data_IF_137429584066
#
_entry.id   IF_137429584066
#
_cell.length_a   1.000
_cell.length_b   1.000
_cell.length_c   1.000
_cell.angle_alpha   90.00
_cell.angle_beta   90.00
_cell.angle_gamma   90.00
#
_symmetry.space_group_name_H-M   'P 1'
#
loop_
_entity.id
_entity.type
_entity.pdbx_description
1 polymer ?
#
# COMPACT_ATOMS: atom_id res chain seq x y z
N UNK A 1 32.83 -2.41 104.25
CA UNK A 1 32.42 -1.81 103.28
C UNK A 1 33.18 -2.38 102.11
N UNK A 2 32.09 -3.36 101.58
CA UNK A 2 32.20 -4.21 100.51
C UNK A 2 32.18 -3.81 99.28
N UNK A 3 32.85 -3.53 98.13
CA UNK A 3 32.96 -3.22 96.99
C UNK A 3 32.54 -4.71 95.40
N UNK A 4 31.32 -4.85 95.74
CA UNK A 4 30.91 -5.91 94.35
C UNK A 4 31.47 -5.04 93.18
N UNK A 5 32.45 -5.39 92.87
CA UNK A 5 33.22 -5.66 91.60
C UNK A 5 32.06 -6.33 90.61
N UNK A 6 31.09 -5.52 89.88
CA UNK A 6 30.57 -6.32 88.28
C UNK A 6 31.30 -6.61 87.99
N UNK A 7 31.37 -8.08 87.33
CA UNK A 7 31.61 -8.93 86.31
C UNK A 7 31.03 -8.34 85.11
N UNK A 8 31.76 -7.02 84.24
CA UNK A 8 31.00 -6.98 83.31
C UNK A 8 31.51 -7.14 81.99
N UNK A 9 32.67 -7.77 82.12
CA UNK A 9 33.39 -8.86 81.19
C UNK A 9 32.43 -9.91 80.32
N UNK A 10 31.52 -9.92 80.47
CA UNK A 10 30.37 -11.01 79.84
C UNK A 10 29.50 -10.38 78.81
N UNK A 11 28.91 -9.37 79.44
CA UNK A 11 27.74 -8.53 78.81
C UNK A 11 28.60 -7.61 77.33
N UNK A 12 29.73 -7.52 77.82
CA UNK A 12 30.41 -6.51 76.27
C UNK A 12 30.49 -7.70 75.03
N UNK A 13 30.84 -9.16 75.33
CA UNK A 13 31.24 -10.39 73.78
C UNK A 13 29.54 -10.54 73.83
N UNK A 14 28.45 -10.58 75.16
CA UNK A 14 27.08 -10.71 74.04
C UNK A 14 26.49 -9.89 73.54
N UNK A 15 26.90 -8.31 73.82
CA UNK A 15 26.40 -7.51 72.78
C UNK A 15 27.29 -7.63 71.88
N UNK A 16 28.29 -8.07 71.68
CA UNK A 16 29.10 -7.96 70.59
C UNK A 16 28.71 -8.65 69.21
N UNK A 17 28.85 -10.01 69.86
CA UNK A 17 27.92 -11.32 69.02
C UNK A 17 26.87 -11.02 68.26
N UNK A 18 25.61 -9.97 69.29
CA UNK A 18 24.55 -9.85 69.00
C UNK A 18 24.80 -8.35 67.96
N UNK A 19 25.32 -7.67 68.34
CA UNK A 19 25.50 -6.67 67.01
C UNK A 19 26.40 -7.65 65.84
N UNK A 20 27.26 -8.50 65.62
CA UNK A 20 27.83 -8.89 64.66
C UNK A 20 26.41 -9.54 63.92
N UNK A 21 25.64 -10.41 64.49
CA UNK A 21 24.32 -10.97 63.98
C UNK A 21 23.52 -10.14 62.90
N UNK A 22 23.30 -8.99 63.97
CA UNK A 22 22.23 -7.90 63.32
C UNK A 22 22.91 -7.08 62.11
N UNK A 23 24.01 -7.19 62.58
CA UNK A 23 24.99 -6.14 60.56
C UNK A 23 25.64 -7.03 59.65
N UNK A 24 25.69 -8.94 60.21
CA UNK A 24 25.26 -9.42 59.04
C UNK A 24 23.69 -9.38 58.32
N UNK A 25 22.95 -10.29 59.36
CA UNK A 25 21.36 -9.96 58.28
C UNK A 25 21.11 -8.71 57.83
N UNK A 26 21.90 -7.50 58.56
CA UNK A 26 21.47 -6.36 57.57
C UNK A 26 22.02 -6.25 56.06
N UNK A 27 23.19 -6.44 56.20
CA UNK A 27 24.38 -6.88 55.26
C UNK A 27 23.36 -8.21 54.29
N UNK A 28 23.37 -8.80 54.46
CA UNK A 28 22.43 -10.14 53.79
C UNK A 28 21.32 -10.05 53.09
N UNK A 29 20.90 -9.34 53.97
CA UNK A 29 19.24 -8.58 53.58
C UNK A 29 19.35 -7.06 52.41
N UNK A 30 20.28 -6.71 52.49
CA UNK A 30 20.91 -5.57 51.16
C UNK A 30 21.50 -6.01 50.09
N UNK A 31 22.23 -7.47 50.22
CA UNK A 31 22.50 -8.14 49.15
C UNK A 31 21.14 -8.81 48.42
N UNK A 32 20.53 -9.44 48.94
CA UNK A 32 19.09 -10.26 49.05
C UNK A 32 18.42 -8.83 47.84
N UNK A 33 17.95 -8.11 48.48
CA UNK A 33 17.36 -6.56 47.95
C UNK A 33 18.01 -6.93 46.63
N UNK A 34 19.48 -6.55 46.80
CA UNK A 34 19.88 -5.66 45.32
C UNK A 34 20.08 -6.72 44.27
N UNK A 35 20.31 -8.29 44.72
CA UNK A 35 20.05 -9.07 43.54
C UNK A 35 18.63 -9.54 42.96
N UNK A 36 17.85 -9.20 44.02
CA UNK A 36 16.10 -8.52 43.32
C UNK A 36 16.22 -8.15 42.29
N UNK A 37 16.39 -6.39 42.68
CA UNK A 37 16.41 -5.41 41.71
C UNK A 37 17.08 -5.89 40.41
N UNK A 38 18.46 -6.06 40.80
CA UNK A 38 19.39 -6.39 39.31
C UNK A 38 18.38 -7.46 38.56
N UNK A 39 17.42 -8.75 39.10
CA UNK A 39 17.14 -9.35 38.51
C UNK A 39 16.01 -9.05 37.90
N UNK A 40 15.01 -8.07 38.14
CA UNK A 40 14.17 -7.12 37.94
C UNK A 40 14.28 -6.06 36.71
N UNK A 41 15.64 -5.84 36.86
CA UNK A 41 16.19 -4.69 36.29
C UNK A 41 16.41 -5.14 34.81
N UNK A 42 16.90 -6.45 34.28
CA UNK A 42 17.38 -7.35 33.52
C UNK A 42 15.98 -8.11 33.00
N UNK A 43 14.88 -7.86 33.67
CA UNK A 43 13.75 -8.83 32.83
C UNK A 43 13.26 -7.47 31.93
N UNK A 44 12.87 -6.53 33.00
CA UNK A 44 12.31 -5.27 32.49
C UNK A 44 13.30 -5.14 30.85
N UNK A 45 14.42 -4.97 30.79
CA UNK A 45 15.16 -4.33 29.73
C UNK A 45 14.90 -5.93 28.75
N UNK A 46 15.15 -6.89 28.97
CA UNK A 46 14.40 -7.91 28.16
C UNK A 46 12.85 -8.02 27.09
N UNK A 47 12.07 -7.50 28.46
CA UNK A 47 10.83 -7.24 27.95
C UNK A 47 10.85 -5.95 26.76
N UNK A 48 11.59 -4.70 27.55
CA UNK A 48 11.38 -3.87 26.08
C UNK A 48 11.97 -4.05 24.90
N UNK A 49 13.21 -5.05 25.39
CA UNK A 49 13.71 -5.55 23.59
C UNK A 49 12.72 -6.38 23.01
N UNK A 50 12.02 -7.25 23.55
CA UNK A 50 11.04 -8.37 23.07
C UNK A 50 9.69 -7.40 22.19
N UNK A 51 9.49 -5.68 23.11
CA UNK A 51 8.52 -5.25 22.56
C UNK A 51 9.17 -4.81 20.96
N UNK A 52 10.30 -3.75 21.43
CA UNK A 52 11.00 -3.01 20.35
C UNK A 52 11.16 -4.34 18.84
N UNK A 53 11.24 -5.44 19.34
CA UNK A 53 11.14 -5.93 18.16
C UNK A 53 9.56 -6.79 17.67
N UNK A 54 8.63 -7.16 18.71
CA UNK A 54 7.72 -6.99 17.73
C UNK A 54 6.73 -5.42 17.00
N UNK A 55 7.51 -4.05 17.23
CA UNK A 55 7.18 -2.99 16.73
C UNK A 55 7.67 -3.41 15.43
N UNK A 56 9.00 -3.56 15.79
CA UNK A 56 9.72 -3.98 14.10
C UNK A 56 9.27 -4.42 13.06
N UNK A 57 8.74 -5.49 13.86
CA UNK A 57 7.65 -6.29 12.95
C UNK A 57 6.50 -5.64 12.29
N UNK A 58 5.78 -5.20 13.14
CA UNK A 58 4.80 -3.78 12.13
C UNK A 58 5.35 -3.21 11.14
N UNK A 59 6.51 -2.50 12.01
CA UNK A 59 7.03 -1.74 10.54
C UNK A 59 7.48 -2.33 9.46
N UNK A 60 8.08 -3.57 9.48
CA UNK A 60 8.06 -4.17 8.26
C UNK A 60 7.03 -5.06 7.50
N UNK A 61 6.19 -5.20 8.18
CA UNK A 61 4.87 -5.27 7.45
C UNK A 61 4.24 -4.13 7.19
N UNK A 62 4.21 -3.22 7.25
CA UNK A 62 3.67 -1.97 7.05
C UNK A 62 5.08 -2.05 5.52
N UNK A 63 6.32 -1.56 5.66
CA UNK A 63 7.23 -1.16 4.98
C UNK A 63 7.03 -2.25 3.31
N UNK A 64 6.70 -3.91 4.11
CA UNK A 64 6.41 -4.80 2.87
C UNK A 64 5.26 -5.31 2.68
N UNK A 65 4.10 -4.49 2.93
CA UNK A 65 2.62 -4.66 2.28
C UNK A 65 1.99 -4.97 0.91
N UNK A 66 2.19 -6.04 0.67
CA UNK A 66 1.87 -6.64 -0.75
C UNK A 66 0.63 -6.69 -1.02
N UNK A 67 0.01 -5.03 -1.53
CA UNK A 67 -1.16 -4.87 -1.90
C UNK A 67 -1.48 -6.46 -3.07
N UNK A 68 -1.22 -6.59 -4.09
CA UNK A 68 -1.74 -7.21 -4.87
C UNK A 68 -2.06 -8.64 -4.55
N UNK A 69 -1.63 -8.97 -3.08
CA UNK A 69 -2.28 -10.34 -2.24
C UNK A 69 -2.86 -9.66 -1.09
N UNK A 70 -2.44 -9.15 -0.30
CA UNK A 70 -3.29 -8.84 0.71
C UNK A 70 -4.50 -8.16 0.82
N UNK A 71 -4.84 -7.22 -0.57
CA UNK A 71 -5.78 -6.87 -0.57
C UNK A 71 -6.71 -7.55 -0.97
N UNK A 72 -6.43 -8.06 -1.55
CA UNK A 72 -7.91 -9.07 -2.19
C UNK A 72 -7.54 -10.47 -1.71
N UNK A 73 -7.76 -10.37 -0.51
CA UNK A 73 -7.30 -11.70 0.42
C UNK A 73 -8.79 -11.85 1.49
N UNK A 74 -9.48 -13.03 1.62
CA UNK A 74 -10.46 -13.38 2.10
C UNK A 74 -10.62 -12.80 3.35
N UNK A 75 -12.03 -11.81 3.34
CA UNK A 75 -11.88 -11.81 4.89
C UNK A 75 -12.00 -12.19 6.20
N UNK A 76 -11.76 -12.49 7.60
CA UNK A 76 -11.86 -12.96 8.34
C UNK A 76 -12.57 -12.91 9.28
N UNK A 77 -13.40 -13.66 10.08
CA UNK A 77 -13.83 -15.08 9.72
C UNK A 77 -15.04 -15.11 8.68
N UNK A 78 -15.44 -14.16 7.76
CA UNK A 78 -16.33 -14.40 7.08
C UNK A 78 -16.50 -14.74 5.67
N UNK A 79 -15.29 -15.16 5.87
CA UNK A 79 -15.16 -15.71 4.04
C UNK A 79 -14.96 -17.31 4.28
N UNK A 80 -15.17 -17.65 5.68
CA UNK A 80 -14.82 -19.07 5.70
C UNK A 80 -13.25 -19.31 6.01
N UNK A 81 -12.95 -18.19 5.97
CA UNK A 81 -11.40 -18.52 6.47
C UNK A 81 -11.13 -18.57 8.07
N UNK A 82 -11.01 -20.36 8.62
CA UNK A 82 -10.83 -20.03 9.94
C UNK A 82 -9.25 -20.04 10.47
N UNK A 83 -8.24 -19.78 9.38
CA UNK A 83 -7.18 -19.66 10.11
C UNK A 83 -6.79 -17.88 9.33
N UNK A 84 -6.39 -17.45 10.07
CA UNK A 84 -5.84 -16.08 9.56
C UNK A 84 -4.42 -15.99 9.07
N UNK A 85 -4.37 -15.23 8.20
CA UNK A 85 -2.57 -14.83 7.56
C UNK A 85 -1.78 -15.19 8.22
N UNK A 86 -0.56 -15.80 8.12
CA UNK A 86 0.46 -15.94 8.76
C UNK A 86 1.73 -14.84 8.17
N UNK A 87 2.12 -14.00 9.41
CA UNK A 87 2.91 -13.27 9.13
C UNK A 87 4.29 -14.12 9.24
N UNK A 88 5.01 -14.40 8.34
CA UNK A 88 6.65 -14.91 7.64
C UNK A 88 7.65 -14.20 9.23
N UNK A 89 7.96 -15.39 9.71
CA UNK A 89 8.62 -15.06 10.67
C UNK A 89 10.09 -13.94 10.23
N UNK A 90 10.29 -13.15 10.74
CA UNK A 90 11.52 -12.11 10.43
C UNK A 90 12.37 -12.09 11.33
N UNK A 91 13.83 -12.00 11.26
CA UNK A 91 14.73 -11.55 11.65
C UNK A 91 15.55 -10.11 12.04
N UNK A 92 15.64 -9.19 12.82
CA UNK A 92 16.02 -7.69 12.77
C UNK A 92 17.70 -8.06 12.39
N UNK A 93 18.15 -7.63 11.54
CA UNK A 93 19.55 -7.06 11.31
C UNK A 93 20.05 -6.53 12.50
N UNK A 94 21.28 -7.28 12.94
CA UNK A 94 21.85 -6.82 13.90
C UNK A 94 21.47 -6.90 15.35
N UNK A 95 20.04 -7.78 15.09
CA UNK A 95 19.69 -7.87 16.34
C UNK A 95 19.43 -9.42 17.29
N UNK A 96 19.61 -9.97 17.91
CA UNK A 96 18.93 -11.54 18.57
C UNK A 96 17.60 -11.95 18.96
N UNK A 97 16.62 -10.34 17.82
CA UNK A 97 15.40 -10.97 18.26
C UNK A 97 14.56 -11.30 16.87
N UNK A 98 13.81 -12.24 17.38
CA UNK A 98 12.40 -12.57 15.91
C UNK A 98 11.52 -12.31 16.08
N UNK A 99 10.37 -12.22 14.99
CA UNK A 99 9.33 -11.78 15.75
C UNK A 99 8.47 -12.63 14.49
N UNK A 100 7.09 -13.01 14.65
CA UNK A 100 6.13 -13.83 13.93
C UNK A 100 4.67 -13.15 14.70
N UNK A 101 3.73 -13.79 13.92
CA UNK A 101 2.19 -12.68 14.07
C UNK A 101 1.44 -13.64 13.24
N UNK A 102 0.12 -13.50 13.26
CA UNK A 102 -1.18 -13.20 12.24
C UNK A 102 -1.36 -12.25 11.97
N UNK A 103 -2.07 -12.13 10.73
CA UNK A 103 -3.07 -10.94 9.98
C UNK A 103 -4.53 -11.39 9.67
N UNK A 104 -5.33 -10.47 10.38
CA UNK A 104 -6.57 -10.20 10.04
C UNK A 104 -7.31 -9.61 9.16
N UNK A 105 -7.43 -9.75 7.64
CA UNK A 105 -8.51 -8.70 7.08
C UNK A 105 -10.08 -8.96 7.84
N UNK A 106 -10.37 -7.68 8.12
CA UNK A 106 -12.01 -7.53 9.18
C UNK A 106 -12.65 -6.87 7.78
N UNK A 107 -12.64 -6.16 7.00
CA UNK A 107 -13.29 -5.80 6.05
C UNK A 107 -12.21 -4.88 4.61
N UNK A 108 -12.47 -4.92 3.96
CA UNK A 108 -11.99 -4.30 2.67
C UNK A 108 -11.16 -3.23 3.06
N UNK A 109 -10.83 -2.20 4.37
CA UNK A 109 -9.81 -1.50 4.78
C UNK A 109 -9.02 -1.46 5.47
N UNK A 110 -9.41 -2.81 6.64
CA UNK A 110 -8.89 -2.53 7.58
C UNK A 110 -8.59 -3.83 8.51
N UNK A 111 -7.75 -4.13 8.75
CA UNK A 111 -6.65 -5.23 9.32
C UNK A 111 -6.26 -5.28 10.61
N UNK A 112 -6.59 -6.22 11.43
CA UNK A 112 -5.84 -6.07 12.72
C UNK A 112 -4.46 -7.20 12.34
N UNK A 113 -3.46 -6.92 13.43
CA UNK A 113 -2.25 -7.59 13.27
C UNK A 113 -2.27 -8.16 14.84
N UNK A 114 -1.58 -9.13 14.83
CA UNK A 114 -1.13 -9.43 15.90
C UNK A 114 0.13 -10.13 16.12
N UNK A 115 0.89 -9.45 16.86
CA UNK A 115 2.73 -10.01 16.22
C UNK A 115 3.24 -10.04 17.74
N UNK A 116 4.37 -10.87 17.59
CA UNK A 116 4.85 -11.45 19.10
C UNK A 116 6.20 -11.11 18.37
N UNK A 117 6.85 -10.55 19.27
CA UNK A 117 8.50 -10.37 19.53
C UNK A 117 8.87 -11.15 20.51
N UNK A 118 10.12 -11.91 20.42
CA UNK A 118 11.24 -12.77 20.87
C UNK A 118 12.83 -11.78 20.86
N UNK A 119 12.92 -11.90 22.14
CA UNK A 119 14.68 -11.20 22.57
C UNK A 119 14.97 -12.94 22.71
N UNK A 120 16.53 -13.24 21.99
CA UNK A 120 17.03 -14.65 22.10
C UNK A 120 18.28 -14.40 22.35
N UNK A 121 19.00 -14.00 23.49
CA UNK A 121 20.09 -13.95 23.41
C UNK A 121 20.75 -15.25 24.64
N UNK A 122 21.35 -15.32 23.60
CA UNK A 122 22.44 -16.98 23.80
C UNK A 122 23.54 -16.83 24.67
N UNK A 123 23.01 -17.24 26.14
CA UNK A 123 23.55 -17.30 27.49
C UNK A 123 24.69 -18.47 26.67
N UNK A 124 25.98 -18.10 26.22
CA UNK A 124 27.11 -19.33 26.87
C UNK A 124 27.20 -19.34 27.92
N UNK A 125 27.19 -20.98 28.21
CA UNK A 125 27.06 -21.75 29.49
C UNK A 125 26.08 -22.04 30.02
N UNK A 126 25.70 -23.80 30.22
CA UNK A 126 25.04 -23.76 31.34
C UNK A 126 23.49 -23.52 32.09
N UNK A 127 23.11 -22.26 31.38
CA UNK A 127 21.56 -22.03 32.06
C UNK A 127 20.50 -21.92 31.29
N UNK A 128 19.52 -22.08 31.14
CA UNK A 128 18.03 -22.34 30.86
C UNK A 128 18.03 -21.18 30.08
N UNK A 129 17.97 -21.17 28.49
CA UNK A 129 18.06 -19.58 27.50
C UNK A 129 16.35 -18.87 28.10
N UNK A 130 16.94 -18.05 28.93
CA UNK A 130 15.41 -17.03 29.41
C UNK A 130 15.18 -16.52 28.18
N UNK A 131 13.92 -16.73 27.49
CA UNK A 131 13.38 -15.44 26.41
C UNK A 131 12.26 -14.86 26.45
N UNK A 132 12.67 -13.36 26.67
CA UNK A 132 11.43 -12.86 26.88
C UNK A 132 10.26 -12.65 25.76
N UNK A 133 9.20 -12.57 25.85
CA UNK A 133 8.50 -12.47 24.92
C UNK A 133 7.41 -11.54 24.88
N UNK A 134 7.03 -10.85 24.46
CA UNK A 134 6.22 -9.45 23.80
C UNK A 134 5.20 -9.96 22.99
N UNK A 135 3.94 -8.95 23.25
CA UNK A 135 2.63 -9.47 22.02
C UNK A 135 1.89 -7.74 22.14
N UNK A 136 2.16 -7.66 20.80
CA UNK A 136 1.33 -6.38 20.24
C UNK A 136 0.46 -6.79 19.38
N UNK A 137 -0.75 -6.39 19.74
CA UNK A 137 -1.69 -5.77 18.67
C UNK A 137 -2.37 -4.74 17.98
N UNK A 138 -2.05 -4.46 16.85
CA UNK A 138 -2.23 -3.58 15.97
C UNK A 138 -3.51 -3.19 14.87
N UNK A 139 -4.36 -2.30 14.60
CA UNK A 139 -5.16 -2.13 13.64
C UNK A 139 -4.71 -0.94 12.84
N UNK A 140 -4.24 -1.76 11.49
CA UNK A 140 -3.96 -1.30 9.84
C UNK A 140 -4.89 -1.07 9.26
N UNK A 141 -5.31 0.69 8.88
CA UNK A 141 -6.00 0.87 7.69
C UNK A 141 -5.28 1.28 6.34
N UNK A 142 -5.61 0.53 5.39
CA UNK A 142 -5.74 1.06 3.81
C UNK A 142 -6.48 2.49 3.48
N UNK A 143 -5.58 3.05 3.58
CA UNK A 143 -5.82 4.25 2.71
C UNK A 143 -6.34 4.54 1.60
N UNK A 144 -7.86 4.65 1.51
CA UNK A 144 -8.33 4.17 0.08
C UNK A 144 -8.38 5.16 -0.84
N UNK A 145 -7.97 5.14 -1.87
CA UNK A 145 -7.94 6.02 -2.87
C UNK A 145 -9.37 6.03 -3.77
N UNK A 146 -10.21 7.39 -3.50
CA UNK A 146 -11.36 7.38 -4.64
C UNK A 146 -11.15 8.59 -5.73
N UNK A 147 -11.41 7.94 -6.14
CA UNK A 147 -11.08 9.10 -8.00
C UNK A 147 -12.30 9.97 -8.08
N UNK A 148 -13.41 9.27 -7.40
CA UNK A 148 -14.96 9.82 -8.23
C UNK A 148 -15.01 10.00 -9.46
N UNK A 149 -15.18 8.33 -9.86
CA UNK A 149 -15.13 8.17 -11.18
C UNK A 149 -16.50 8.55 -11.83
N UNK A 150 -16.65 9.46 -12.47
CA UNK A 150 -17.78 9.64 -13.04
C UNK A 150 -18.46 9.94 -14.84
N UNK A 151 -17.58 9.54 -15.26
CA UNK A 151 -17.46 8.70 -16.92
C UNK A 151 -16.19 8.14 -17.16
N UNK A 152 -16.02 7.51 -18.44
CA UNK A 152 -14.41 7.15 -18.93
C UNK A 152 -13.80 8.06 -18.93
N UNK A 153 -13.93 9.18 -19.44
CA UNK A 153 -13.37 10.29 -19.55
C UNK A 153 -13.44 11.54 -18.44
N UNK A 154 -13.46 11.95 -17.97
CA UNK A 154 -13.07 13.11 -17.19
C UNK A 154 -12.45 14.48 -17.12
N UNK A 155 -12.55 15.08 -17.50
CA UNK A 155 -11.32 16.37 -18.22
C UNK A 155 -11.70 17.59 -18.05
N UNK A 156 -11.40 18.61 -17.67
CA UNK A 156 -11.97 20.23 -17.43
C UNK A 156 -11.85 21.21 -18.97
N UNK A 157 -10.97 20.60 -20.13
CA UNK A 157 -10.15 20.89 -21.12
C UNK A 157 -11.11 20.81 -22.11
N UNK A 158 -11.22 21.30 -23.18
CA UNK A 158 -11.73 20.99 -24.64
C UNK A 158 -11.21 19.61 -24.66
N UNK A 159 -12.37 18.79 -25.56
CA UNK A 159 -12.37 17.32 -26.43
C UNK A 159 -12.35 17.17 -27.57
N UNK A 160 -12.08 16.76 -28.51
CA UNK A 160 -12.22 16.17 -29.76
C UNK A 160 -12.00 14.83 -29.81
N UNK A 161 -12.69 14.20 -30.67
CA UNK A 161 -13.10 13.31 -31.25
C UNK A 161 -12.88 13.10 -32.80
N UNK A 162 -12.40 12.56 -33.26
CA UNK A 162 -12.34 12.54 -34.44
C UNK A 162 -11.87 10.90 -35.27
N UNK A 163 -11.89 10.69 -36.58
CA UNK A 163 -11.87 9.32 -37.13
C UNK A 163 -12.64 8.27 -36.28
N UNK A 164 -12.54 6.97 -36.54
CA UNK A 164 -13.20 6.57 -35.32
C UNK A 164 -12.97 6.00 -34.22
N UNK A 165 -12.11 7.38 -33.25
CA UNK A 165 -12.31 7.01 -31.96
C UNK A 165 -13.62 7.52 -31.33
N UNK A 166 -13.36 6.62 -29.89
CA UNK A 166 -14.56 6.33 -29.12
C UNK A 166 -14.25 6.81 -27.72
N UNK A 167 -15.50 7.12 -26.98
CA UNK A 167 -15.30 6.97 -25.71
C UNK A 167 -16.87 6.33 -25.18
N UNK A 168 -16.43 5.09 -24.20
CA UNK A 168 -17.61 4.71 -23.71
C UNK A 168 -17.77 4.58 -22.43
N UNK A 169 -19.07 5.08 -21.78
CA UNK A 169 -19.18 5.01 -20.67
C UNK A 169 -20.03 3.84 -19.96
N UNK A 170 -19.80 2.72 -20.74
CA UNK A 170 -20.70 1.96 -20.34
C UNK A 170 -19.62 0.70 -19.72
N UNK A 171 -19.77 -0.14 -18.66
CA UNK A 171 -19.63 -1.13 -17.82
C UNK A 171 -18.74 -1.70 -19.12
N UNK A 172 -17.80 -2.34 -19.31
CA UNK A 172 -17.07 -3.28 -20.15
C UNK A 172 -16.18 -4.24 -18.92
N UNK A 173 -16.24 -5.43 -19.56
CA UNK A 173 -15.23 -5.98 -18.72
C UNK A 173 -13.92 -6.16 -20.18
N UNK A 174 -12.94 -6.07 -19.54
CA UNK A 174 -11.63 -6.32 -20.99
C UNK A 174 -11.79 -7.86 -21.63
N UNK A 175 -11.80 -7.58 -22.77
CA UNK A 175 -12.60 -9.06 -23.87
C UNK A 175 -10.74 -9.93 -23.17
N UNK A 176 -9.85 -9.92 -22.64
CA UNK A 176 -8.75 -10.53 -22.13
C UNK A 176 -8.99 -10.91 -20.94
N UNK A 177 -9.70 -10.41 -19.97
CA UNK A 177 -10.16 -10.84 -18.64
C UNK A 177 -11.31 -12.17 -18.45
N UNK A 178 -12.04 -12.11 -19.26
CA UNK A 178 -13.25 -12.50 -19.11
C UNK A 178 -13.60 -12.45 -17.57
N UNK A 179 -15.21 -12.78 -17.78
CA UNK A 179 -16.47 -12.46 -16.74
C UNK A 179 -16.04 -13.50 -15.54
N UNK A 180 -14.75 -14.12 -15.36
CA UNK A 180 -14.85 -15.22 -13.91
C UNK A 180 -13.77 -14.31 -13.17
N UNK A 181 -13.12 -13.37 -13.60
CA UNK A 181 -12.29 -12.40 -13.07
C UNK A 181 -12.88 -10.79 -12.65
N UNK A 182 -13.82 -10.88 -12.56
CA UNK A 182 -14.88 -9.89 -12.85
C UNK A 182 -16.26 -9.27 -12.09
N UNK A 183 -15.82 -8.78 -10.93
CA UNK A 183 -17.90 -8.76 -10.64
C UNK A 183 -18.98 -7.81 -11.52
N UNK A 184 -19.23 -8.24 -11.80
CA UNK A 184 -20.67 -7.96 -12.65
C UNK A 184 -21.81 -7.39 -12.30
N UNK A 185 -21.77 -7.62 -10.69
CA UNK A 185 -23.20 -6.87 -10.37
C UNK A 185 -23.38 -5.85 -10.05
N UNK A 186 -24.75 -5.44 -10.56
CA UNK A 186 -25.23 -3.82 -10.31
C UNK A 186 -24.59 -3.33 -11.47
N UNK A 187 -26.09 -2.20 -12.20
CA UNK A 187 -25.85 -1.63 -13.25
C UNK A 187 -24.43 -0.40 -12.99
N UNK A 188 -23.39 -0.44 -13.50
CA UNK A 188 -22.60 0.71 -13.44
C UNK A 188 -21.60 1.73 -14.17
N UNK A 189 -22.92 1.56 -15.69
CA UNK A 189 -22.90 2.99 -16.33
C UNK A 189 -22.82 3.83 -16.57
N UNK A 190 -21.72 4.50 -16.67
CA UNK A 190 -21.43 6.09 -16.15
C UNK A 190 -21.60 6.78 -17.28
N UNK A 191 -21.24 8.48 -17.47
CA UNK A 191 -20.87 8.98 -18.59
C UNK A 191 -19.96 8.61 -19.46
N UNK A 192 -19.98 9.06 -20.74
CA UNK A 192 -19.15 8.41 -21.65
C UNK A 192 -17.79 10.18 -21.28
N UNK A 193 -18.32 11.04 -21.66
CA UNK A 193 -17.66 12.25 -21.21
C UNK A 193 -18.02 12.75 -20.27
N UNK A 194 -17.51 13.09 -18.87
CA UNK A 194 -17.77 14.05 -18.07
C UNK A 194 -16.52 15.47 -17.90
N UNK A 195 -17.45 16.72 -17.93
CA UNK A 195 -16.83 17.98 -18.16
C UNK A 195 -17.54 19.03 -17.41
N UNK A 196 -17.03 19.84 -16.91
CA UNK A 196 -17.44 21.00 -16.30
C UNK A 196 -18.37 22.20 -17.85
N UNK A 197 -18.56 22.26 -18.78
CA UNK A 197 -18.96 22.41 -20.18
C UNK A 197 -18.49 21.46 -20.95
N UNK A 198 -19.77 21.21 -21.06
CA UNK A 198 -20.07 20.07 -22.36
C UNK A 198 -20.25 21.04 -24.07
N UNK A 199 -20.57 22.28 -24.16
CA UNK A 199 -19.85 23.25 -25.19
C UNK A 199 -18.81 23.13 -26.08
N UNK A 200 -17.56 22.29 -24.97
CA UNK A 200 -16.28 22.27 -25.29
C UNK A 200 -16.01 20.81 -25.53
N UNK A 201 -16.80 19.81 -26.06
CA UNK A 201 -17.12 18.59 -26.78
C UNK A 201 -17.39 18.63 -28.00
N UNK A 202 -16.23 18.41 -28.79
CA UNK A 202 -16.71 18.43 -30.41
C UNK A 202 -16.62 17.06 -30.91
N UNK A 203 -17.48 16.64 -31.72
CA UNK A 203 -17.24 15.10 -32.65
C UNK A 203 -17.73 14.12 -31.56
N UNK A 204 -18.73 14.38 -30.35
CA UNK A 204 -19.20 13.55 -29.36
C UNK A 204 -20.40 12.48 -30.16
N UNK A 205 -20.94 12.94 -31.28
CA UNK A 205 -22.06 12.41 -32.07
C UNK A 205 -21.70 11.08 -32.55
N UNK A 206 -22.01 10.19 -32.24
CA UNK A 206 -21.73 8.49 -32.68
C UNK A 206 -20.31 8.23 -32.12
N UNK A 207 -19.48 9.02 -31.21
CA UNK A 207 -18.45 8.60 -30.66
C UNK A 207 -18.73 8.55 -29.33
N UNK A 208 -19.70 8.87 -28.68
CA UNK A 208 -19.65 8.63 -27.52
C UNK A 208 -20.95 7.96 -26.96
N UNK A 209 -20.56 7.31 -26.07
CA UNK A 209 -21.73 6.52 -25.32
C UNK A 209 -21.54 6.44 -23.99
N UNK A 210 -22.74 6.07 -23.17
CA UNK A 210 -22.98 6.14 -22.00
C UNK A 210 -24.41 6.95 -21.32
N UNK A 211 -24.52 6.79 -19.92
CA UNK A 211 -25.36 7.40 -19.40
C UNK A 211 -25.38 8.49 -18.30
N UNK A 212 -25.66 10.33 -18.76
CA UNK A 212 -25.44 10.47 -20.42
C UNK A 212 -24.11 10.47 -21.12
N UNK A 213 -24.23 10.54 -22.91
CA UNK A 213 -22.96 10.04 -23.45
C UNK A 213 -22.07 10.85 -23.08
N UNK A 214 -22.80 12.55 -22.84
CA UNK A 214 -21.65 13.50 -22.63
C UNK A 214 -22.28 14.07 -20.92
N UNK A 215 -21.79 14.52 -19.79
CA UNK A 215 -22.21 15.08 -18.82
C UNK A 215 -21.55 15.97 -18.34
N UNK A 216 -22.67 17.37 -18.45
CA UNK A 216 -22.21 18.50 -17.94
C UNK A 216 -22.16 18.87 -16.20
N UNK A 217 -21.09 18.88 -15.88
CA UNK A 217 -20.83 18.28 -14.30
C UNK A 217 -20.10 19.97 -13.96
N UNK A 218 -20.65 21.10 -13.38
CA UNK A 218 -19.98 22.09 -12.95
C UNK A 218 -18.68 21.64 -11.22
N UNK A 219 -19.11 21.06 -10.71
CA UNK A 219 -18.11 20.25 -9.80
C UNK A 219 -16.69 19.74 -10.21
N UNK A 220 -16.64 19.12 -11.42
CA UNK A 220 -15.34 18.59 -11.98
C UNK A 220 -14.20 20.31 -12.16
N UNK A 221 -13.96 20.21 -10.78
CA UNK A 221 -12.69 21.61 -10.88
C UNK A 221 -11.31 20.98 -10.97
N UNK A 222 -10.01 21.96 -10.27
CA UNK A 222 -8.53 21.25 -9.88
C UNK A 222 -8.72 19.99 -9.35
N UNK A 223 -9.25 20.45 -7.88
CA UNK A 223 -9.44 19.40 -6.65
C UNK A 223 -9.98 17.82 -6.95
N UNK A 224 -10.65 17.87 -8.14
CA UNK A 224 -11.21 16.63 -9.29
C UNK A 224 -9.74 16.10 -9.39
N UNK A 225 -8.76 16.61 -9.78
CA UNK A 225 -7.50 16.03 -10.45
C UNK A 225 -6.31 15.47 -9.75
N UNK A 226 -6.43 16.27 -8.13
CA UNK A 226 -5.67 16.52 -7.06
C UNK A 226 -5.89 15.66 -6.17
N UNK A 227 -7.02 15.56 -5.62
CA UNK A 227 -7.43 15.03 -4.43
C UNK A 227 -8.20 13.59 -4.57
N UNK A 228 -7.89 13.06 -3.67
CA UNK A 228 -8.79 11.33 -4.39
C UNK A 228 -9.10 11.00 -2.92
N UNK A 229 -10.28 11.16 -2.50
CA UNK A 229 -10.52 10.60 -0.54
C UNK A 229 -9.39 11.09 0.16
N UNK A 230 -8.71 10.13 0.79
CA UNK A 230 -7.71 10.10 1.44
C UNK A 230 -6.30 10.55 1.31
N UNK A 231 -6.45 10.53 0.24
CA UNK A 231 -4.77 10.91 -0.77
C UNK A 231 -4.99 11.73 -1.52
N UNK A 232 -3.64 12.56 -1.81
CA UNK A 232 -3.35 13.91 -2.73
C UNK A 232 -2.64 13.12 -4.07
N UNK A 233 -2.45 14.01 -4.92
CA UNK A 233 -1.87 13.72 -5.87
C UNK A 233 -0.35 13.43 -5.46
N UNK A 234 0.09 14.13 -4.68
CA UNK A 234 1.86 14.45 -4.56
C UNK A 234 1.72 12.87 -3.66
N UNK A 235 0.78 12.74 -2.54
CA UNK A 235 1.44 11.58 -1.66
C UNK A 235 0.64 9.80 -2.79
N UNK A 236 -0.28 10.45 -4.25
CA UNK A 236 -0.02 8.86 -4.49
C UNK A 236 0.94 8.88 -5.94
N UNK A 237 1.86 9.60 -5.99
CA UNK A 237 2.86 10.41 -7.11
C UNK A 237 4.01 9.51 -6.01
N UNK A 238 4.21 9.84 -4.81
CA UNK A 238 5.75 9.19 -3.73
C UNK A 238 5.03 7.42 -3.75
N UNK A 239 3.84 7.21 -3.95
CA UNK A 239 3.87 5.77 -3.86
C UNK A 239 4.19 5.09 -5.00
N UNK A 240 4.14 5.69 -6.06
CA UNK A 240 4.82 5.12 -7.78
C UNK A 240 5.97 4.16 -7.43
N UNK A 241 5.55 3.26 -7.89
CA UNK A 241 6.77 1.80 -8.10
C UNK A 241 7.81 1.96 -8.74
N UNK A 242 7.39 2.60 -10.26
CA UNK A 242 8.06 2.90 -10.93
C UNK A 242 7.79 4.14 -11.66
N UNK A 243 8.81 5.34 -11.30
CA UNK A 243 9.05 6.33 -11.80
C UNK A 243 10.51 7.04 -12.89
N UNK A 244 9.30 6.90 -14.15
CA UNK A 244 10.52 7.40 -15.70
C UNK A 244 10.29 9.20 -15.81
N UNK A 245 11.39 9.94 -16.10
CA UNK A 245 11.68 11.28 -16.54
C UNK A 245 12.30 11.42 -17.83
N UNK A 246 11.77 10.40 -19.11
CA UNK A 246 12.19 10.67 -20.07
C UNK A 246 10.92 10.83 -20.77
N UNK A 247 10.67 11.11 -22.16
CA UNK A 247 9.45 11.22 -23.01
C UNK A 247 9.04 10.12 -24.37
N UNK A 248 9.41 8.87 -24.26
CA UNK A 248 9.61 8.12 -24.60
C UNK A 248 9.59 6.36 -24.40
N UNK A 249 8.33 6.04 -24.12
CA UNK A 249 8.25 4.88 -23.75
C UNK A 249 7.62 3.79 -24.56
N UNK A 250 7.87 2.37 -24.34
CA UNK A 250 7.26 1.54 -25.30
C UNK A 250 7.48 0.11 -23.93
N UNK A 251 6.12 0.03 -22.65
CA UNK A 251 5.69 -0.48 -21.75
C UNK A 251 5.69 -2.01 -22.51
N UNK A 252 6.01 -2.88 -21.52
CA UNK A 252 5.86 -4.31 -21.82
C UNK A 252 6.20 -5.41 -20.84
N UNK A 253 5.43 -6.33 -20.59
CA UNK A 253 5.89 -7.35 -19.66
C UNK A 253 7.31 -8.06 -19.79
N UNK A 254 7.60 -7.79 -18.52
CA UNK A 254 9.21 -8.39 -18.29
C UNK A 254 9.43 -9.62 -17.10
N UNK A 255 9.87 -10.82 -17.76
CA UNK A 255 9.98 -12.16 -17.02
C UNK A 255 11.50 -12.14 -16.45
N UNK A 256 12.08 -12.89 -14.98
CA UNK A 256 12.88 -13.14 -14.77
C UNK A 256 13.33 -15.04 -15.44
N UNK A 257 14.93 -14.83 -15.24
CA UNK A 257 14.81 -15.97 -15.90
C UNK A 257 14.12 -17.60 -15.38
N UNK A 258 13.81 -17.30 -14.33
CA UNK A 258 12.88 -18.38 -13.44
C UNK A 258 11.26 -18.33 -13.74
N UNK A 259 11.31 -17.51 -15.09
CA UNK A 259 9.87 -17.30 -15.64
C UNK A 259 8.97 -16.41 -14.13
N UNK A 260 9.61 -15.97 -13.05
CA UNK A 260 8.45 -14.79 -12.40
C UNK A 260 8.72 -13.35 -13.36
N UNK A 261 7.55 -13.03 -12.55
CA UNK A 261 7.56 -11.74 -13.01
C UNK A 261 8.47 -10.45 -12.63
N UNK A 262 9.01 -10.21 -13.51
CA UNK A 262 10.18 -8.77 -12.87
C UNK A 262 10.01 -7.53 -12.71
N UNK A 263 9.60 -7.71 -11.77
CA UNK A 263 9.29 -6.21 -10.90
C UNK A 263 10.15 -5.29 -10.66
N UNK A 264 11.42 -5.64 -11.16
CA UNK A 264 12.27 -4.73 -10.90
C UNK A 264 12.83 -3.91 -12.15
N UNK A 265 12.18 -4.28 -13.75
CA UNK A 265 12.39 -4.10 -14.93
C UNK A 265 11.46 -2.68 -14.94
N UNK A 266 11.82 -1.45 -15.15
CA UNK A 266 10.76 -0.45 -15.55
C UNK A 266 9.92 -0.20 -16.62
N UNK A 267 10.22 -1.01 -17.42
CA UNK A 267 9.25 -0.96 -19.08
C UNK A 267 7.97 -2.18 -18.49
N UNK A 268 8.36 -2.65 -17.76
CA UNK A 268 7.46 -3.58 -17.05
C UNK A 268 5.96 -2.83 -16.48
N UNK A 269 5.19 -2.53 -16.99
CA UNK A 269 4.21 -2.29 -16.39
C UNK A 269 2.24 -3.62 -16.33
N UNK A 270 3.57 -4.80 -16.34
CA UNK A 270 2.85 -5.76 -15.48
C UNK A 270 1.98 -6.04 -17.41
N UNK A 271 0.77 -7.19 -17.22
CA UNK A 271 0.45 -7.84 -18.26
C UNK A 271 -0.90 -7.91 -18.68
N UNK A 272 -1.82 -6.74 -18.93
CA UNK A 272 -3.21 -6.99 -19.06
C UNK A 272 -4.30 -7.76 -20.03
N UNK A 273 -2.95 -7.98 -21.09
CA UNK A 273 -3.62 -8.52 -21.81
C UNK A 273 -3.38 -10.23 -21.87
N UNK A 274 -2.28 -10.47 -20.87
CA UNK A 274 -2.34 -12.43 -20.72
C UNK A 274 -2.39 -12.32 -19.30
N UNK A 275 -3.59 -11.74 -18.08
CA UNK A 275 -3.73 -12.68 -16.75
C UNK A 275 -3.25 -13.39 -16.55
N UNK A 276 -3.22 -14.67 -17.06
CA UNK A 276 -2.75 -16.01 -16.50
C UNK A 276 -1.60 -15.77 -16.62
N UNK A 277 -0.64 -14.92 -17.22
CA UNK A 277 1.08 -14.57 -16.80
C UNK A 277 1.51 -14.11 -15.40
N UNK A 278 2.43 -14.53 -15.12
CA UNK A 278 2.87 -14.39 -13.80
C UNK A 278 3.11 -12.82 -13.87
N UNK A 279 3.41 -12.14 -14.56
CA UNK A 279 2.91 -10.44 -14.38
C UNK A 279 1.04 -9.73 -14.51
N UNK A 280 0.57 -10.93 -14.78
CA UNK A 280 -1.18 -10.44 -15.13
C UNK A 280 -1.48 -10.09 -13.50
N UNK A 281 -1.11 -10.33 -12.45
CA UNK A 281 -1.31 -9.76 -10.93
C UNK A 281 -0.25 -8.49 -10.93
N UNK A 282 0.36 -8.33 -11.59
CA UNK A 282 1.08 -7.03 -11.24
C UNK A 282 0.62 -5.76 -11.80
N UNK A 283 0.14 -5.14 -10.77
CA UNK A 283 -0.49 -3.63 -10.91
C UNK A 283 0.87 -2.75 -10.50
N UNK A 284 1.68 -2.10 -11.07
CA UNK A 284 2.32 -1.18 -10.86
C UNK A 284 1.69 0.38 -10.40
N UNK A 285 1.94 1.13 -9.85
CA UNK A 285 1.85 2.86 -10.07
C UNK A 285 2.78 3.48 -10.51
N UNK A 286 2.64 3.87 -11.85
CA UNK A 286 3.77 4.31 -12.83
C UNK A 286 3.72 5.54 -12.99
N UNK A 287 4.88 6.16 -13.13
CA UNK A 287 4.80 7.83 -12.65
C UNK A 287 5.55 8.26 -14.03
N UNK A 288 4.97 9.05 -14.98
CA UNK A 288 6.03 9.92 -15.77
C UNK A 288 5.83 11.33 -15.35
N UNK A 289 6.94 11.59 -14.64
CA UNK A 289 7.81 12.71 -14.50
C UNK A 289 7.51 13.89 -15.37
N UNK A 290 7.20 14.92 -15.48
CA UNK A 290 7.54 15.90 -16.14
C UNK A 290 8.66 16.33 -16.89
N UNK A 291 9.42 15.89 -18.16
CA UNK A 291 10.43 16.27 -18.66
C UNK A 291 10.33 17.48 -19.22
N UNK A 292 9.38 18.33 -19.46
CA UNK A 292 9.32 19.90 -20.28
C UNK A 292 8.78 19.49 -21.26
N UNK A 293 8.12 18.25 -22.11
CA UNK A 293 8.01 18.20 -23.11
C UNK A 293 6.69 16.79 -23.12
N UNK A 294 6.10 16.54 -24.11
CA UNK A 294 5.32 15.74 -24.72
C UNK A 294 5.31 14.26 -24.20
N UNK A 295 5.03 13.79 -23.12
CA UNK A 295 5.70 11.93 -23.24
C UNK A 295 4.76 11.19 -24.20
N UNK A 296 5.34 10.66 -25.00
CA UNK A 296 5.27 9.64 -25.66
C UNK A 296 5.15 8.03 -25.56
N UNK A 297 3.93 7.54 -25.34
CA UNK A 297 4.19 5.79 -25.54
C UNK A 297 3.82 5.22 -26.89
N UNK A 298 4.41 4.25 -27.17
CA UNK A 298 4.65 3.33 -28.83
C UNK A 298 4.09 2.35 -28.56
N UNK A 299 3.11 1.94 -28.28
CA UNK A 299 2.56 0.69 -28.39
C UNK A 299 2.52 -0.34 -27.17
N UNK A 300 1.94 -1.33 -27.25
CA UNK A 300 2.02 -2.59 -26.23
C UNK A 300 1.56 -2.11 -25.14
N UNK A 301 1.50 -2.38 -23.43
CA UNK A 301 0.94 -2.46 -22.39
C UNK A 301 1.37 -2.17 -21.24
N UNK A 302 -0.29 -2.00 -20.55
CA UNK A 302 0.36 -1.77 -18.74
C UNK A 302 -1.01 -2.14 -18.26
N UNK A 303 -0.72 -1.97 -16.81
CA UNK A 303 -2.24 -2.14 -16.28
C UNK A 303 -1.74 -1.75 -14.83
N UNK A 304 -2.89 -1.03 -13.76
CA UNK A 304 -2.85 -0.09 -12.92
C UNK A 304 -3.10 0.88 -12.60
N UNK A 305 -2.13 1.73 -12.38
CA UNK A 305 -2.46 3.05 -12.06
C UNK A 305 -1.62 3.86 -13.05
N UNK A 306 -1.72 5.19 -13.84
CA UNK A 306 -0.30 5.52 -14.46
C UNK A 306 -1.20 7.03 -13.88
N UNK A 307 0.33 7.99 -13.48
CA UNK A 307 0.25 9.14 -13.24
C UNK A 307 1.01 9.88 -14.34
N UNK A 308 0.80 10.93 -14.81
CA UNK A 308 1.16 11.99 -15.78
C UNK A 308 1.51 13.19 -15.73
N UNK A 309 2.44 13.85 -15.25
CA UNK A 309 2.07 14.69 -14.50
C UNK A 309 2.28 15.77 -16.19
N UNK A 310 2.59 15.37 -17.28
CA UNK A 310 2.25 16.55 -18.26
C UNK A 310 1.54 15.71 -19.25
N UNK A 311 1.62 16.16 -20.79
CA UNK A 311 1.01 15.65 -21.79
C UNK A 311 1.48 14.25 -22.46
N UNK A 312 0.57 13.42 -22.35
CA UNK A 312 0.51 12.18 -23.09
C UNK A 312 0.51 11.98 -24.08
N UNK A 313 1.20 11.67 -24.94
CA UNK A 313 0.94 11.06 -26.49
C UNK A 313 1.22 9.64 -26.74
N UNK A 314 -0.14 9.19 -27.12
CA UNK A 314 -0.22 7.83 -27.38
C UNK A 314 -0.04 7.17 -28.82
N UNK A 315 0.95 6.82 -29.68
CA UNK A 315 1.35 6.02 -30.90
C UNK A 315 1.15 4.36 -31.23
N UNK A 316 0.96 3.95 -31.80
CA UNK A 316 1.06 2.71 -32.20
C UNK A 316 -0.43 1.94 -31.67
N UNK A 317 -0.52 0.55 -31.53
CA UNK A 317 -0.93 0.16 -30.98
C UNK A 317 -0.63 -0.25 -29.43
N UNK A 318 -1.33 0.62 -28.25
CA UNK A 318 -1.69 0.71 -27.16
C UNK A 318 -2.65 0.37 -26.06
N UNK A 319 -2.54 -0.83 -25.30
CA UNK A 319 -3.71 -1.45 -24.60
C UNK A 319 -3.21 -1.00 -23.22
N UNK A 320 -4.18 -0.18 -22.49
CA UNK A 320 -3.96 0.16 -20.86
C UNK A 320 -5.29 -0.33 -19.93
N UNK A 321 -4.89 -1.02 -18.22
CA UNK A 321 -5.62 -1.69 -17.42
C UNK A 321 -6.02 -0.49 -16.70
N UNK A 322 -7.06 0.05 -16.01
CA UNK A 322 -7.45 0.33 -14.99
C UNK A 322 -7.56 1.95 -15.02
N UNK A 323 -6.46 2.82 -14.46
CA UNK A 323 -6.66 3.94 -14.07
C UNK A 323 -5.48 4.92 -14.09
N UNK A 324 -6.11 5.66 -15.33
CA UNK A 324 -4.67 6.97 -16.02
C UNK A 324 -5.10 8.19 -15.90
N UNK A 325 -4.20 9.08 -14.81
CA UNK A 325 -4.57 10.21 -14.48
C UNK A 325 -3.24 11.36 -15.42
N UNK A 326 -3.88 12.22 -15.78
CA UNK A 326 -3.35 13.13 -16.59
C UNK A 326 -3.22 14.24 -16.23
N UNK A 327 -1.80 15.00 -16.24
CA UNK A 327 -2.31 16.45 -15.32
C UNK A 327 -2.31 17.66 -16.66
N UNK A 328 -1.96 17.14 -17.97
CA UNK A 328 -1.53 17.75 -19.12
C UNK A 328 -2.86 17.49 -19.72
N UNK A 329 -2.76 17.59 -21.04
CA UNK A 329 -3.47 16.66 -22.39
C UNK A 329 -3.36 15.36 -23.05
N UNK A 330 -4.21 14.86 -23.09
CA UNK A 330 -4.05 13.36 -23.53
C UNK A 330 -4.30 13.53 -25.28
N UNK A 331 -3.54 12.86 -25.95
CA UNK A 331 -3.57 12.66 -27.49
C UNK A 331 -3.01 11.75 -28.04
N UNK A 332 -3.78 11.47 -28.81
CA UNK A 332 -4.02 9.89 -29.12
C UNK A 332 -3.61 10.36 -31.37
N UNK A 333 -2.52 9.94 -32.10
CA UNK A 333 -2.30 10.09 -33.11
C UNK A 333 -2.74 9.15 -33.78
N UNK A 334 -3.82 9.33 -35.01
CA UNK A 334 -4.31 8.31 -36.00
C UNK A 334 -3.37 8.62 -36.97
N UNK A 335 -2.98 7.31 -37.65
CA UNK A 335 -2.86 7.04 -38.91
C UNK A 335 -2.99 5.35 -38.68
N UNK A 336 -3.73 4.95 -39.76
CA UNK A 336 -3.44 3.86 -40.66
C UNK A 336 -3.67 1.86 -39.46
N UNK A 337 -2.63 2.40 -38.50
CA UNK A 337 -2.80 0.75 -37.71
C UNK A 337 -2.74 1.25 -35.99
N UNK A 338 -3.30 2.56 -35.76
CA UNK A 338 -3.18 2.51 -34.21
C UNK A 338 -4.67 2.49 -33.56
N UNK A 339 -4.17 1.63 -32.62
CA UNK A 339 -5.40 1.11 -31.68
C UNK A 339 -4.93 1.13 -30.40
N UNK A 340 -5.09 2.43 -29.89
CA UNK A 340 -5.62 3.10 -28.06
C UNK A 340 -6.48 2.44 -27.06
N UNK A 341 -6.26 1.36 -26.70
CA UNK A 341 -7.42 0.96 -25.41
C UNK A 341 -6.98 1.16 -24.54
N UNK A 342 -8.11 1.59 -23.77
CA UNK A 342 -8.13 2.16 -22.63
C UNK A 342 -9.53 1.85 -21.97
N UNK A 343 -9.10 0.46 -20.87
CA UNK A 343 -10.13 0.09 -19.87
C UNK A 343 -10.32 0.43 -18.67
N UNK A 344 -10.97 1.52 -18.26
CA UNK A 344 -10.80 1.60 -16.94
C UNK A 344 -11.45 2.71 -16.82
N UNK A 345 -10.63 4.15 -17.11
CA UNK A 345 -11.72 5.34 -16.37
C UNK A 345 -9.54 6.47 -16.83
N UNK A 346 -9.95 7.59 -17.60
CA UNK A 346 -9.12 8.28 -18.17
C UNK A 346 -9.34 9.47 -17.21
N UNK A 347 -8.67 10.61 -16.33
CA UNK A 347 -9.11 11.49 -16.28
C UNK A 347 -7.75 12.67 -16.85
N UNK A 348 -8.23 13.43 -17.24
CA UNK A 348 -7.38 14.75 -18.38
C UNK A 348 -7.57 15.56 -17.32
N UNK A 349 -6.47 16.60 -16.77
CA UNK A 349 -6.44 17.80 -16.27
C UNK A 349 -5.71 18.67 -16.95
N UNK A 350 -6.88 19.35 -17.95
CA UNK A 350 -5.67 20.15 -19.21
C UNK A 350 -5.31 21.78 -18.11
N UNK A 351 -4.19 21.92 -17.83
CA UNK A 351 -3.88 23.32 -17.23
C UNK A 351 -3.70 24.12 -18.02
N UNK A 352 -3.57 24.23 -19.54
CA UNK A 352 -2.96 24.90 -20.45
C UNK A 352 -4.36 25.57 -21.66
N UNK A 353 -5.19 24.66 -21.27
CA UNK A 353 -6.57 24.93 -22.00
C UNK A 353 -6.55 23.86 -24.08
N UNK A 354 -4.85 22.94 -23.58
CA UNK A 354 -4.65 21.91 -24.62
C UNK A 354 -5.84 21.15 -25.07
N UNK A 355 -6.46 21.35 -26.21
CA UNK A 355 -7.17 20.31 -26.62
C UNK A 355 -6.48 18.62 -26.56
N UNK A 356 -7.50 18.24 -25.41
CA UNK A 356 -7.61 16.38 -25.17
C UNK A 356 -8.54 16.25 -26.78
N UNK A 357 -7.50 15.40 -27.51
CA UNK A 357 -7.54 14.87 -28.80
C UNK A 357 -7.75 13.21 -28.86
N UNK A 358 -8.68 12.76 -28.99
CA UNK A 358 -8.55 11.63 -29.55
C UNK A 358 -9.18 11.44 -30.66
N UNK A 359 -7.81 10.55 -32.00
CA UNK A 359 -7.99 10.30 -33.38
C UNK A 359 -7.48 8.83 -33.70
N UNK A 360 -8.19 8.34 -34.73
CA UNK A 360 -7.59 7.22 -35.34
C UNK A 360 -8.60 6.35 -34.82
N UNK A 361 -8.35 5.07 -34.23
CA UNK A 361 -9.40 3.89 -33.98
C UNK A 361 -9.02 3.75 -32.02
N UNK A 362 -8.84 4.98 -31.76
CA UNK A 362 -8.51 5.09 -29.90
C UNK A 362 -9.96 4.96 -29.34
N UNK A 363 -10.15 4.37 -28.93
CA UNK A 363 -11.19 3.78 -27.81
C UNK A 363 -10.77 4.07 -25.86
N UNK A 364 -12.07 4.65 -24.95
CA UNK A 364 -12.03 4.92 -24.01
C UNK A 364 -12.91 3.77 -23.55
N UNK A 365 -13.17 2.85 -22.91
CA UNK A 365 -14.10 2.27 -22.43
C UNK A 365 -14.15 2.27 -20.62
N UNK A 366 -15.06 2.54 -20.34
CA UNK A 366 -15.02 2.21 -18.60
C UNK A 366 -14.96 0.88 -18.28
N UNK A 367 -14.42 0.68 -17.32
CA UNK A 367 -14.17 -0.90 -16.85
C UNK A 367 -14.29 -0.71 -14.97
N UNK A 368 -15.68 -1.36 -14.48
CA UNK A 368 -15.19 -0.99 -13.05
C UNK A 368 -14.08 -1.85 -12.80
N UNK A 369 -14.45 -3.41 -13.41
CA UNK A 369 -13.63 -4.20 -13.28
C UNK A 369 -11.63 -4.03 -13.04
N UNK A 370 -11.42 -3.11 -13.69
CA UNK A 370 -10.06 -3.00 -14.41
C UNK A 370 -9.83 -1.71 -12.96
N UNK A 371 -10.46 -0.66 -13.16
CA UNK A 371 -10.16 0.27 -11.56
C UNK A 371 -10.32 -0.72 -10.89
N UNK A 372 -11.31 -1.42 -10.06
CA UNK A 372 -11.15 -1.91 -9.17
C UNK A 372 -9.84 -2.71 -8.82
N UNK A 373 -9.39 -3.66 -9.79
CA UNK A 373 -8.27 -4.38 -9.52
C UNK A 373 -6.82 -3.54 -9.48
N UNK A 374 -7.14 -2.47 -10.17
CA UNK A 374 -6.22 -1.84 -9.83
C UNK A 374 -6.42 -0.73 -8.60
N UNK A 375 -7.27 -0.48 -8.12
CA UNK A 375 -7.20 -0.02 -7.08
C UNK A 375 -7.15 -0.74 -5.69
N UNK A 376 -7.39 -1.93 -5.57
CA UNK A 376 -7.08 -2.86 -4.66
C UNK A 376 -5.45 -3.93 -4.52
N UNK A 377 -4.74 -3.35 -5.46
CA UNK A 377 -3.43 -3.94 -5.58
C UNK A 377 -2.86 -2.59 -5.48
N UNK A 378 -3.16 -1.57 -5.59
CA UNK A 378 -1.72 -0.51 -5.15
C UNK A 378 -2.09 0.37 -3.73
N UNK A 379 -3.48 -0.12 -2.94
CA UNK A 379 -3.73 0.49 -1.99
C UNK A 379 -2.47 0.73 -1.02
N UNK A 380 -1.74 2.14 -0.30
CA UNK A 380 -0.79 1.32 0.86
C UNK A 380 -1.89 1.52 2.04
N UNK A 381 -0.97 1.09 2.83
CA UNK A 381 -0.98 0.69 4.06
C UNK A 381 -1.04 1.18 5.43
N UNK A 382 -1.63 1.93 6.55
CA UNK A 382 -0.79 2.92 7.56
C UNK A 382 -1.58 2.71 8.87
N UNK A 383 -0.89 3.01 9.75
CA UNK A 383 -1.65 2.50 10.97
C UNK A 383 -3.19 3.49 11.35
N UNK A 384 -4.09 2.87 12.01
CA UNK A 384 -5.47 3.69 11.81
C UNK A 384 -5.40 4.81 12.38
N UNK A 385 -4.76 4.71 13.31
CA UNK A 385 -4.42 6.35 14.24
C UNK A 385 -3.22 5.97 15.01
N UNK A 386 -2.58 7.32 15.26
CA UNK A 386 -0.88 7.28 15.77
C UNK A 386 -0.71 6.60 17.32
N UNK A 387 -2.00 6.11 17.73
CA UNK A 387 -2.04 5.02 18.94
C UNK A 387 -2.74 3.78 18.47
N UNK A 388 -2.94 3.44 17.50
CA UNK A 388 -3.79 2.13 17.08
C UNK A 388 -3.19 0.38 17.35
N UNK A 389 -2.19 0.59 18.49
CA UNK A 389 -1.27 -0.77 19.00
C UNK A 389 -1.88 -0.40 20.49
N UNK A 390 -1.55 -1.79 20.68
CA UNK A 390 -2.21 -2.07 22.47
C UNK A 390 -0.88 -3.47 22.43
N UNK A 391 -0.36 -3.21 23.61
CA UNK A 391 0.45 -4.43 24.18
C UNK A 391 -0.66 -5.44 24.77
N UNK A 392 -0.05 -6.97 24.08
CA UNK A 392 -1.25 -8.23 24.45
C UNK A 392 -0.40 -8.62 25.91
N UNK A 393 -0.68 -9.06 26.61
CA UNK A 393 -0.03 -9.61 28.14
C UNK A 393 -0.32 -11.44 27.29
#
# INVERSE_FOLDING_TARGET
>A
MWRTIRNERGMALAIAIFALVVVGALVAGALFAGTQEARTAENNRRLQKAFGVAESGVNELIAGWDASVRNVGKMYPTDSQTVPDALEPGTIPNHTGAFAGNIYKLNGELYLVDISGRDSQSIKSTQKSASARQRIGGLLRIRTVNFGIGGALTTRGNVKLAGNAAVDGRDHIPTEWGAANCDTTGDTTKAGIRTPDSTQVTGAAGHTYGTPAVKQDTTVKSSTFSQFGDINYAELASMATIVLSGNNYKPQPSFNADGSCNKNDQVNWGDGMNRASNCGNYFPIVRLADSGSSTTLNGVQGQGILLVDGDLAIQGSFQYYGLVLIRGALKTAGGGSTDAHFWGAVMAADVDLNLTSLTGNATLNYSKCAITEALNRTGAVSLARSRSWIQLF
#
